data_IF_890113554827
#
_entry.id   IF_890113554827
#
_cell.length_a   1.000
_cell.length_b   1.000
_cell.length_c   1.000
_cell.angle_alpha   90.00
_cell.angle_beta   90.00
_cell.angle_gamma   90.00
#
_symmetry.space_group_name_H-M   'P 1'
#
loop_
_entity.id
_entity.type
_entity.pdbx_description
1 polymer ?
#
# COMPACT_ATOMS: atom_id res chain seq x y z
N UNK A 1 1.64 3.47 -15.77
CA UNK A 1 1.90 2.28 -14.92
C UNK A 1 1.73 2.69 -13.45
N UNK A 2 0.50 2.65 -12.90
CA UNK A 2 0.26 2.89 -11.48
C UNK A 2 0.70 1.69 -10.61
N UNK A 3 0.64 1.87 -9.28
CA UNK A 3 0.98 0.89 -8.24
C UNK A 3 -0.20 0.67 -7.27
N UNK A 4 -0.05 -0.23 -6.29
CA UNK A 4 -1.03 -0.53 -5.23
C UNK A 4 -0.58 0.06 -3.87
N UNK A 5 -1.48 0.62 -3.06
CA UNK A 5 -1.17 1.20 -1.74
C UNK A 5 -1.68 0.32 -0.58
N UNK A 6 -1.39 -0.99 -0.63
CA UNK A 6 -1.74 -1.98 0.40
C UNK A 6 -0.59 -2.23 1.39
N UNK A 7 -0.61 -1.51 2.52
CA UNK A 7 0.49 -1.50 3.49
C UNK A 7 0.49 -2.75 4.38
N UNK A 8 1.61 -3.49 4.42
CA UNK A 8 1.73 -4.75 5.19
C UNK A 8 1.74 -4.59 6.73
N UNK A 9 1.72 -3.35 7.24
CA UNK A 9 1.55 -3.02 8.67
C UNK A 9 0.10 -2.93 9.15
N UNK A 10 -0.83 -2.41 8.33
CA UNK A 10 -2.26 -2.26 8.68
C UNK A 10 -3.13 -3.41 8.13
N UNK A 11 -2.64 -4.18 7.15
CA UNK A 11 -3.40 -5.30 6.57
C UNK A 11 -4.62 -4.80 5.76
N UNK A 12 -4.50 -3.60 5.19
CA UNK A 12 -5.52 -2.82 4.47
C UNK A 12 -4.85 -1.91 3.42
N UNK A 13 -5.65 -1.47 2.45
CA UNK A 13 -5.25 -0.49 1.43
C UNK A 13 -5.56 0.96 1.87
N UNK A 14 -4.89 1.94 1.24
CA UNK A 14 -5.09 3.39 1.51
C UNK A 14 -5.96 4.09 0.46
N UNK A 15 -5.63 3.98 -0.83
CA UNK A 15 -6.28 4.74 -1.91
C UNK A 15 -6.19 4.03 -3.27
N UNK A 16 -4.97 3.97 -3.79
CA UNK A 16 -4.60 3.07 -4.88
C UNK A 16 -4.58 1.65 -4.32
#
# INVERSE_FOLDING_TARGET
>A
VPIIYCNRRTKKCKRF
#
